data_IF_536803877829
#
_entry.id   IF_536803877829
#
_cell.length_a   1.000
_cell.length_b   1.000
_cell.length_c   1.000
_cell.angle_alpha   90.00
_cell.angle_beta   90.00
_cell.angle_gamma   90.00
#
_symmetry.space_group_name_H-M   'P 1'
#
loop_
_entity.id
_entity.type
_entity.pdbx_description
1 polymer ?
#
# COMPACT_ATOMS: atom_id res chain seq x y z
N UNK A 1 13.08 -7.63 -5.47
CA UNK A 1 12.52 -5.97 -5.96
C UNK A 1 12.32 -5.76 -4.40
N UNK A 2 11.92 -4.84 -4.01
CA UNK A 2 11.39 -4.53 -2.68
C UNK A 2 10.12 -3.23 -2.75
N UNK A 3 9.43 -3.98 -1.78
CA UNK A 3 7.99 -2.52 -1.87
C UNK A 3 8.39 -1.91 -0.92
N UNK A 4 7.92 -0.84 -0.93
CA UNK A 4 7.96 0.30 -0.12
C UNK A 4 6.48 0.56 0.40
N UNK A 5 6.76 0.59 1.78
CA UNK A 5 4.87 0.67 2.55
C UNK A 5 6.02 2.33 3.22
N UNK A 6 4.65 3.34 3.06
CA UNK A 6 4.75 4.62 3.93
C UNK A 6 3.28 4.96 3.91
N UNK A 7 3.08 5.35 5.19
CA UNK A 7 2.17 6.06 5.65
C UNK A 7 1.82 7.71 5.41
N UNK A 8 0.77 7.94 5.24
CA UNK A 8 0.01 9.21 4.96
C UNK A 8 -1.25 9.56 5.24
N UNK A 9 -1.73 10.22 5.73
CA UNK A 9 -3.39 10.97 6.23
C UNK A 9 -4.04 9.79 6.52
N UNK A 10 -3.64 8.83 7.24
CA UNK A 10 -4.42 7.89 7.66
C UNK A 10 -4.81 6.44 6.96
N UNK A 11 -3.71 6.18 5.94
CA UNK A 11 -3.79 5.43 4.78
C UNK A 11 -2.13 5.03 4.30
N UNK A 12 -1.73 3.90 4.22
CA UNK A 12 -0.43 3.50 3.15
C UNK A 12 -0.55 3.77 2.41
N UNK A 13 0.61 4.25 1.36
CA UNK A 13 0.92 4.23 0.34
C UNK A 13 1.74 2.92 -0.27
N UNK A 14 1.38 2.09 -0.67
CA UNK A 14 2.36 0.88 -1.50
C UNK A 14 3.09 1.03 -2.72
N UNK A 15 4.23 1.12 -2.99
CA UNK A 15 5.28 1.58 -3.79
C UNK A 15 6.25 0.56 -4.54
N UNK A 16 6.23 0.50 -5.22
CA UNK A 16 6.64 -1.05 -6.04
C UNK A 16 5.58 -1.62 -7.01
N UNK A 17 6.13 -2.56 -7.53
CA UNK A 17 5.58 -3.82 -8.76
C UNK A 17 4.79 -4.68 -8.42
N UNK A 18 3.82 -4.48 -6.94
CA UNK A 18 3.42 -5.23 -6.36
C UNK A 18 1.58 -4.73 -5.99
N UNK A 19 0.87 -5.99 -6.13
CA UNK A 19 -0.82 -5.97 -6.19
C UNK A 19 -0.56 -6.39 -4.69
N UNK A 20 -1.35 -5.97 -3.90
CA UNK A 20 -1.43 -6.22 -2.76
C UNK A 20 -3.14 -5.91 -2.65
N UNK A 21 -3.57 -7.22 -1.94
CA UNK A 21 -4.98 -7.06 -1.32
C UNK A 21 -5.46 -5.91 -0.68
N UNK A 22 -6.53 -5.45 -0.54
CA UNK A 22 -7.26 -4.38 -0.04
C UNK A 22 -6.79 -2.67 -0.26
N UNK A 23 -5.27 -2.96 -1.14
CA UNK A 23 -4.92 -1.91 -2.03
C UNK A 23 -5.77 -1.20 -3.50
N UNK A 24 -5.92 0.24 -3.55
CA UNK A 24 -6.99 0.71 -4.59
C UNK A 24 -5.46 1.50 -5.27
N UNK A 25 -5.42 1.62 -6.75
CA UNK A 25 -4.59 2.11 -7.17
C UNK A 25 -4.58 3.55 -7.10
N UNK A 26 -4.13 4.35 -6.68
CA UNK A 26 -4.32 5.85 -6.55
C UNK A 26 -3.35 6.65 -7.83
N UNK A 27 -4.05 6.99 -9.20
CA UNK A 27 -3.53 7.72 -10.42
C UNK A 27 -2.73 8.96 -9.75
N UNK A 28 -3.19 10.05 -8.93
CA UNK A 28 -2.41 11.00 -8.75
C UNK A 28 -0.68 10.36 -8.51
N UNK A 29 -0.48 9.51 -7.33
CA UNK A 29 1.08 9.38 -7.19
C UNK A 29 1.45 8.17 -7.67
N UNK A 30 0.84 7.40 -8.78
CA UNK A 30 1.38 6.05 -9.47
C UNK A 30 2.08 5.21 -8.42
N UNK A 31 0.85 4.60 -6.97
CA UNK A 31 1.13 4.09 -6.11
C UNK A 31 -0.12 3.59 -5.54
N UNK A 32 -0.23 2.30 -5.19
CA UNK A 32 -1.29 1.26 -4.39
C UNK A 32 -1.73 2.43 -3.16
N UNK A 33 -2.90 2.03 -2.48
CA UNK A 33 -2.73 2.75 -1.37
C UNK A 33 -4.14 2.04 -0.64
N UNK A 34 -4.07 1.39 0.62
CA UNK A 34 -4.63 0.87 1.66
C UNK A 34 -4.94 1.66 2.89
N UNK A 35 -6.38 1.69 3.36
CA UNK A 35 -6.55 2.13 4.64
C UNK A 35 -5.54 1.81 5.55
N UNK A 36 -5.01 2.48 6.38
CA UNK A 36 -3.74 2.37 7.81
C UNK A 36 -4.38 1.06 8.52
N UNK A 37 -5.11 0.74 9.13
CA UNK A 37 -5.49 -0.38 9.86
C UNK A 37 -5.49 -1.55 8.87
N UNK A 38 -5.51 -1.52 7.76
CA UNK A 38 -4.75 -2.92 7.00
C UNK A 38 -3.14 -3.39 7.15
N UNK A 39 -2.38 -2.31 7.69
CA UNK A 39 -1.28 -2.52 7.74
C UNK A 39 -0.56 -3.73 7.88
N UNK A 40 -1.48 -4.20 9.00
CA UNK A 40 -1.31 -5.77 9.26
C UNK A 40 -1.82 -6.94 8.24
N UNK A 41 -2.47 -6.50 7.89
CA UNK A 41 -2.96 -8.27 6.39
C UNK A 41 -1.69 -7.49 5.30
N UNK A 42 -1.19 -6.13 5.35
CA UNK A 42 -0.46 -5.90 4.38
C UNK A 42 0.87 -6.59 4.56
N UNK A 43 1.37 -6.44 5.76
CA UNK A 43 2.52 -7.31 6.27
C UNK A 43 2.66 -8.66 6.28
N UNK A 44 1.38 -9.20 6.17
CA UNK A 44 1.37 -10.72 6.63
C UNK A 44 1.28 -11.42 5.31
N UNK A 45 0.69 -10.38 4.07
CA UNK A 45 1.01 -10.54 2.54
C UNK A 45 1.91 -10.81 1.93
N UNK A 46 2.94 -9.84 2.13
CA UNK A 46 4.75 -9.15 1.73
C UNK A 46 5.41 -10.20 2.07
#
# INVERSE_FOLDING_TARGET
MHARLRYEKGTVLIEGDVVVPFAIFDPRRNCYRALAFKHRDIIEFL
#
